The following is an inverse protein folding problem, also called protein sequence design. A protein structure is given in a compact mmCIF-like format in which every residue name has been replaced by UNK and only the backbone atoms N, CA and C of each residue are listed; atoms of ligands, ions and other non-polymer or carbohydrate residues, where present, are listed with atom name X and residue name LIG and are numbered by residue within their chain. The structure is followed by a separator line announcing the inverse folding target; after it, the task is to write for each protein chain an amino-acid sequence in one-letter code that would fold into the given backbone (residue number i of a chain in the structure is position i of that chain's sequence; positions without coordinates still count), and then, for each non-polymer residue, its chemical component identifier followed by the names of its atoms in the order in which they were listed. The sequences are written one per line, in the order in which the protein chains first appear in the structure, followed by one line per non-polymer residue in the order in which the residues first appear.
data_IF_116547693409
#
_entry.id   IF_116547693409
#
_cell.length_a   1.000
_cell.length_b   1.000
_cell.length_c   1.000
_cell.angle_alpha   90.00
_cell.angle_beta   90.00
_cell.angle_gamma   90.00
#
_symmetry.space_group_name_H-M   'P 1'
#
loop_
_entity.id
_entity.type
_entity.pdbx_description
1 polymer ?
#
# COMPACT_ATOMS: atom_id res chain seq x y z
N UNK A 1 34.32 0.58 1.05
CA UNK A 1 33.47 -0.14 1.77
C UNK A 1 31.96 0.91 1.06
N UNK A 2 31.38 0.49 0.77
CA UNK A 2 29.86 0.26 0.43
C UNK A 2 29.16 0.21 1.75
N UNK A 3 28.52 1.21 2.69
CA UNK A 3 27.73 1.36 3.21
C UNK A 3 26.88 0.86 2.39
N UNK A 4 26.15 -0.34 2.50
CA UNK A 4 24.05 -0.41 2.15
C UNK A 4 23.75 -0.15 3.59
N UNK A 5 23.47 0.72 2.78
CA UNK A 5 22.15 1.47 3.93
C UNK A 5 20.92 0.37 4.30
N UNK A 6 20.93 -0.28 5.00
CA UNK A 6 19.95 -0.93 5.34
C UNK A 6 18.85 -0.17 5.82
N UNK A 7 18.01 0.43 4.79
CA UNK A 7 16.74 1.29 5.60
C UNK A 7 15.89 0.31 6.58
N UNK A 8 16.40 0.48 8.08
CA UNK A 8 15.10 -0.16 8.89
C UNK A 8 13.69 0.43 8.62
N UNK A 9 13.06 -0.25 7.95
CA UNK A 9 11.85 -0.56 7.71
C UNK A 9 10.80 -0.15 9.20
N UNK A 10 10.31 0.42 9.55
CA UNK A 10 10.17 0.59 11.05
C UNK A 10 8.51 -0.25 11.33
N UNK A 11 8.78 -1.00 12.20
CA UNK A 11 7.63 -1.64 12.41
C UNK A 11 6.63 -1.15 12.48
N UNK A 12 5.03 -1.34 12.06
CA UNK A 12 3.99 -0.57 12.37
C UNK A 12 2.70 -1.62 12.89
N UNK A 13 1.94 -1.93 13.60
CA UNK A 13 1.10 -2.19 14.16
C UNK A 13 -0.23 -1.92 13.58
N UNK A 14 -1.08 -2.66 12.93
CA UNK A 14 -2.33 -1.91 12.42
C UNK A 14 -3.56 -2.61 13.22
N UNK A 15 -4.67 -2.07 13.64
CA UNK A 15 -5.99 -2.73 14.21
C UNK A 15 -6.63 -2.92 12.77
N UNK A 16 -7.47 -3.56 12.48
CA UNK A 16 -8.22 -4.27 11.36
C UNK A 16 -9.49 -4.90 12.39
N UNK A 17 -10.85 -4.56 11.36
CA UNK A 17 -12.18 -5.26 11.74
C UNK A 17 -11.52 -6.94 11.49
N UNK A 18 -12.52 -7.82 12.17
CA UNK A 18 -12.04 -9.08 12.41
C UNK A 18 -12.36 -9.29 10.91
N UNK A 19 -13.73 -9.23 10.18
CA UNK A 19 -14.01 -9.61 8.96
C UNK A 19 -12.56 -9.16 7.80
N UNK A 20 -12.30 -7.99 8.10
CA UNK A 20 -11.23 -7.68 7.28
C UNK A 20 -10.27 -8.03 7.45
N UNK A 21 -9.22 -8.75 8.35
CA UNK A 21 -8.70 -9.71 8.94
C UNK A 21 -8.35 -10.81 8.22
N UNK A 22 -9.61 -11.46 8.60
CA UNK A 22 -10.10 -12.73 7.94
C UNK A 22 -10.00 -12.77 6.43
N UNK A 23 -10.20 -11.68 5.75
CA UNK A 23 -10.44 -12.12 4.73
C UNK A 23 -8.56 -11.96 3.47
N UNK A 24 -7.91 -11.09 4.49
CA UNK A 24 -6.69 -10.72 3.86
C UNK A 24 -6.16 -11.72 4.33
N UNK A 25 -6.40 -12.72 5.24
CA UNK A 25 -5.89 -13.74 5.49
C UNK A 25 -5.91 -14.98 4.36
N UNK A 26 -6.91 -15.05 3.86
CA UNK A 26 -7.34 -16.51 3.08
C UNK A 26 -6.55 -15.61 1.89
N UNK A 27 -6.69 -14.30 1.28
CA UNK A 27 -5.70 -13.48 0.18
C UNK A 27 -4.39 -13.68 0.08
N UNK A 28 -3.61 -13.79 1.52
CA UNK A 28 -2.41 -13.70 1.91
C UNK A 28 -2.12 -15.50 1.50
N UNK A 29 -2.83 -16.41 1.91
CA UNK A 29 -2.96 -18.34 1.48
C UNK A 29 -2.76 -17.83 0.07
N UNK A 30 -3.53 -17.34 -0.83
CA UNK A 30 -4.33 -17.57 -2.09
C UNK A 30 -2.67 -17.17 -2.70
N UNK A 31 -1.88 -15.99 -2.48
CA UNK A 31 -0.89 -15.36 -3.52
C UNK A 31 0.29 -15.82 -2.84
N UNK A 32 0.55 -16.81 -1.78
CA UNK A 32 1.54 -17.37 -1.12
C UNK A 32 2.54 -16.23 -0.67
N UNK A 33 2.01 -15.39 0.06
CA UNK A 33 2.53 -13.84 0.49
C UNK A 33 2.16 -14.13 2.14
N UNK A 34 2.68 -12.72 2.93
CA UNK A 34 1.80 -12.65 4.34
C UNK A 34 0.92 -11.58 4.33
N UNK A 35 0.65 -11.67 5.36
CA UNK A 35 -0.76 -10.58 4.96
C UNK A 35 -0.21 -8.78 5.37
N UNK A 36 0.71 -8.86 5.90
CA UNK A 36 1.81 -7.87 5.83
C UNK A 36 2.09 -7.12 4.68
N UNK A 37 2.23 -8.32 3.93
CA UNK A 37 2.20 -7.69 2.18
C UNK A 37 1.42 -7.26 1.75
N UNK A 38 0.13 -8.30 1.85
CA UNK A 38 -0.85 -7.70 1.08
C UNK A 38 -1.77 -6.49 1.52
N UNK A 39 -1.31 -5.87 3.13
CA UNK A 39 -1.70 -4.61 3.48
C UNK A 39 -0.94 -3.62 2.77
N UNK A 40 0.44 -4.09 2.84
CA UNK A 40 1.16 -2.63 2.06
C UNK A 40 0.82 -2.54 0.63
N UNK A 41 0.86 -3.45 0.01
CA UNK A 41 0.65 -3.33 -1.26
C UNK A 41 -1.06 -2.75 -1.45
N UNK A 42 -2.13 -3.07 -0.65
CA UNK A 42 -3.10 -2.37 -0.35
C UNK A 42 -2.76 -0.62 -0.58
N UNK A 43 -2.43 -0.54 0.69
CA UNK A 43 -2.30 0.97 1.37
C UNK A 43 -1.38 1.47 -0.10
N UNK A 44 -0.25 1.22 -1.05
CA UNK A 44 0.31 1.69 -1.57
C UNK A 44 -0.63 1.86 -3.31
N UNK A 45 -1.38 0.48 -3.04
CA UNK A 45 -2.53 0.84 -4.85
C UNK A 45 -3.37 2.60 -4.06
N UNK A 46 -3.81 2.29 -2.89
CA UNK A 46 -4.58 3.89 -2.91
C UNK A 46 -4.07 4.89 -2.56
N UNK A 47 -2.35 4.87 -2.41
CA UNK A 47 -2.09 5.99 -2.56
C UNK A 47 -1.49 6.15 -3.72
N UNK A 48 -1.62 5.46 -4.54
CA UNK A 48 -1.16 5.74 -5.71
C UNK A 48 -2.44 6.16 -6.73
N UNK A 49 -3.34 5.69 -6.61
CA UNK A 49 -5.27 5.76 -7.13
C UNK A 49 -5.35 7.35 -6.83
N UNK A 50 -4.87 7.59 -5.71
CA UNK A 50 -5.20 9.23 -5.23
C UNK A 50 -4.60 10.21 -5.38
N UNK A 51 -2.91 9.99 -5.51
CA UNK A 51 -2.13 10.44 -6.55
C UNK A 51 -2.04 11.18 -7.92
N UNK A 52 -3.18 9.92 -8.74
CA UNK A 52 -3.29 10.00 -10.37
C UNK A 52 -4.99 10.80 -10.40
N UNK A 53 -5.88 10.81 -9.16
CA UNK A 53 -6.84 11.92 -9.34
C UNK A 53 -6.33 13.09 -9.10
N UNK A 54 -5.13 13.45 -8.34
CA UNK A 54 -4.98 15.08 -7.62
C UNK A 54 -3.50 15.72 -9.07
N UNK A 55 -3.28 14.70 -10.17
CA UNK A 55 -2.70 15.42 -11.42
C UNK A 55 -3.58 15.26 -12.69
N UNK A 56 -4.65 14.42 -12.60
CA UNK A 56 -5.55 14.65 -13.67
C UNK A 56 -6.51 15.96 -13.66
N UNK A 57 -6.79 16.11 -12.32
CA UNK A 57 -7.45 17.14 -12.43
C UNK A 57 -6.08 19.04 -12.52
N UNK A 58 -4.99 18.62 -12.29
CA UNK A 58 -4.35 19.91 -12.71
C UNK A 58 -3.97 19.57 -14.09
N UNK A 59 -3.72 18.49 -14.78
CA UNK A 59 -4.08 18.95 -16.41
C UNK A 59 -5.25 19.26 -16.73
N UNK A 60 -6.33 18.88 -16.04
CA UNK A 60 -7.54 19.46 -16.92
C UNK A 60 -7.98 21.11 -16.51
N UNK A 61 -7.07 22.39 -16.04
CA UNK A 61 -7.57 23.75 -15.75
C UNK A 61 -6.54 24.15 -16.78
N UNK A 62 -5.62 23.76 -17.50
CA UNK A 62 -5.05 24.28 -18.61
C UNK A 62 -5.31 24.53 -19.91
N UNK A 63 -6.42 23.72 -20.17
CA UNK A 63 -7.11 23.72 -21.66
C UNK A 63 -8.58 25.04 -21.17
N UNK A 64 -8.76 25.87 -20.06
CA UNK A 64 -9.06 27.04 -20.46
C UNK A 64 -8.65 28.29 -20.79
#
# INVERSE_FOLDING_TARGET
MRIKDKQERGKISILLPIELDRRLRHQAIDENCTCSEVVENALIAYFQLQDNSIKTEAINMEES
#
